data_IF_631671492005
#
_entry.id   IF_631671492005
#
_cell.length_a   1.000
_cell.length_b   1.000
_cell.length_c   1.000
_cell.angle_alpha   90.00
_cell.angle_beta   90.00
_cell.angle_gamma   90.00
#
_symmetry.space_group_name_H-M   'P 1'
#
loop_
_entity.id
_entity.type
_entity.pdbx_description
1 polymer ?
#
# COMPACT_ATOMS: atom_id res chain seq x y z
N UNK A 1 1.81 16.63 -1.82
CA UNK A 1 3.64 16.99 -2.00
C UNK A 1 4.57 15.78 -2.25
N UNK A 2 4.60 14.68 -1.57
CA UNK A 2 5.19 13.83 -1.86
C UNK A 2 5.26 13.09 -3.04
N UNK A 3 4.25 12.44 -3.03
CA UNK A 3 4.01 11.87 -4.50
C UNK A 3 4.13 12.66 -6.03
N UNK A 4 3.84 13.71 -5.80
CA UNK A 4 4.24 15.05 -6.60
C UNK A 4 5.84 15.18 -7.56
N UNK A 5 6.27 14.95 -6.63
CA UNK A 5 7.89 14.79 -6.57
C UNK A 5 8.36 13.40 -6.81
N UNK A 6 7.71 12.19 -7.34
CA UNK A 6 7.71 11.40 -8.06
C UNK A 6 8.20 11.84 -9.81
N UNK A 7 9.50 11.39 -10.40
CA UNK A 7 9.34 11.59 -11.91
C UNK A 7 10.25 9.89 -12.06
N UNK A 8 9.51 10.09 -13.33
CA UNK A 8 9.97 8.52 -14.54
C UNK A 8 11.16 7.90 -14.53
N UNK A 9 12.19 9.02 -14.34
CA UNK A 9 13.57 9.10 -14.22
C UNK A 9 14.03 8.22 -12.59
N UNK A 10 13.28 9.18 -11.78
CA UNK A 10 13.91 8.56 -10.35
C UNK A 10 13.02 7.16 -10.21
N UNK A 11 11.73 6.88 -10.19
CA UNK A 11 11.23 5.74 -10.29
C UNK A 11 12.05 4.67 -11.38
N UNK A 12 12.77 4.73 -12.35
CA UNK A 12 13.46 3.75 -12.69
C UNK A 12 15.09 3.80 -12.43
N UNK A 13 15.33 4.47 -11.66
CA UNK A 13 16.86 5.06 -11.07
C UNK A 13 17.00 3.74 -9.62
N UNK A 14 18.13 3.24 -9.64
CA UNK A 14 18.63 2.02 -8.46
C UNK A 14 18.42 2.62 -7.06
N UNK A 15 17.89 2.33 -6.61
CA UNK A 15 17.57 2.50 -5.43
C UNK A 15 18.39 1.61 -3.98
N UNK A 16 19.41 1.74 -3.19
CA UNK A 16 19.62 0.97 -2.13
C UNK A 16 19.66 1.26 -0.69
N UNK A 17 19.04 0.04 -0.71
CA UNK A 17 18.72 0.34 1.08
C UNK A 17 19.71 -1.15 1.78
N UNK A 18 19.63 -1.27 3.54
CA UNK A 18 19.64 -2.47 4.48
C UNK A 18 18.09 -2.48 4.87
N UNK A 19 18.22 -3.59 4.35
CA UNK A 19 16.64 -4.32 4.94
C UNK A 19 16.90 -4.69 6.77
N UNK A 20 15.82 -4.09 7.30
CA UNK A 20 15.42 -3.95 8.73
C UNK A 20 15.18 -5.38 9.19
N UNK A 21 14.95 -6.68 8.10
CA UNK A 21 14.50 -7.91 8.28
C UNK A 21 15.41 -8.70 8.53
N UNK A 22 16.25 -8.53 7.99
CA UNK A 22 17.65 -9.59 7.23
C UNK A 22 18.52 -8.60 7.26
N UNK A 23 19.15 -7.51 8.05
CA UNK A 23 20.60 -7.28 7.39
C UNK A 23 21.22 -6.57 6.21
N UNK A 24 20.76 -7.34 5.42
CA UNK A 24 21.26 -7.35 4.04
C UNK A 24 20.81 -6.04 3.10
N UNK A 25 21.66 -5.73 2.49
CA UNK A 25 21.56 -4.58 1.51
C UNK A 25 21.11 -5.07 -0.07
N UNK A 26 20.26 -4.55 -0.28
CA UNK A 26 19.82 -4.85 -1.43
C UNK A 26 19.61 -3.54 -2.15
N UNK A 27 19.75 -3.59 -3.63
CA UNK A 27 19.47 -2.72 -4.71
C UNK A 27 18.69 -3.23 -5.48
N UNK A 28 17.23 -2.31 -6.32
CA UNK A 28 16.18 -2.48 -7.40
C UNK A 28 15.40 -1.19 -8.16
N UNK A 29 15.40 -0.62 -8.94
CA UNK A 29 14.82 0.00 -9.30
C UNK A 29 13.93 0.86 -8.48
N UNK A 30 13.39 2.41 -7.78
CA UNK A 30 12.96 2.81 -6.90
C UNK A 30 11.00 2.66 -7.12
N UNK A 31 10.62 2.29 -8.21
CA UNK A 31 9.22 1.78 -8.30
C UNK A 31 9.15 0.52 -7.70
N UNK A 32 9.70 -0.41 -7.59
CA UNK A 32 9.59 -1.39 -6.72
C UNK A 32 8.98 -1.18 -5.39
N UNK A 33 9.67 -0.46 -4.85
CA UNK A 33 9.92 -0.16 -3.31
C UNK A 33 8.20 0.88 -3.22
N UNK A 34 8.14 1.50 -3.96
CA UNK A 34 6.86 2.59 -4.14
C UNK A 34 5.66 1.57 -4.58
N UNK A 35 5.42 0.73 -5.28
CA UNK A 35 4.71 0.00 -5.25
C UNK A 35 4.66 -1.34 -4.30
N UNK A 36 5.47 -1.65 -3.63
CA UNK A 36 5.99 -2.44 -2.65
C UNK A 36 4.60 -1.87 -1.14
N UNK A 37 5.06 -0.63 -1.08
CA UNK A 37 4.35 0.21 -0.23
C UNK A 37 2.77 0.43 -0.04
N UNK A 38 2.42 0.14 -0.99
CA UNK A 38 0.69 0.14 -1.45
C UNK A 38 0.30 -1.16 -1.50
N UNK A 39 1.32 -2.35 -1.81
CA UNK A 39 0.77 -3.56 -1.92
C UNK A 39 0.55 -3.92 -0.53
N UNK A 40 1.93 -3.94 0.46
CA UNK A 40 1.95 -4.06 1.48
C UNK A 40 0.62 -3.83 2.53
N UNK A 41 0.53 -2.25 2.26
CA UNK A 41 -0.53 -1.78 3.33
C UNK A 41 -2.09 -2.76 2.72
N UNK A 42 -2.33 -3.70 1.85
CA UNK A 42 -3.14 -3.82 1.02
C UNK A 42 -3.48 -5.56 1.34
N UNK A 43 -2.08 -6.01 1.65
CA UNK A 43 -1.86 -7.24 2.28
C UNK A 43 -1.93 -7.68 3.46
N UNK A 44 -1.45 -6.49 4.59
CA UNK A 44 -1.90 -6.39 6.32
C UNK A 44 -3.70 -6.05 6.19
N UNK A 45 -3.85 -5.10 5.68
CA UNK A 45 -5.23 -5.33 5.90
C UNK A 45 -6.22 -6.45 5.31
N UNK A 46 -6.04 -6.86 4.12
CA UNK A 46 -6.48 -8.36 4.13
C UNK A 46 -6.45 -9.49 5.00
N UNK A 47 -5.03 -9.43 6.08
CA UNK A 47 -5.13 -9.97 7.10
C UNK A 47 -6.23 -9.57 8.20
N UNK A 48 -5.95 -8.46 8.65
CA UNK A 48 -7.08 -7.78 9.22
C UNK A 48 -8.59 -7.95 9.14
N UNK A 49 -8.85 -8.05 7.91
CA UNK A 49 -10.27 -8.46 7.78
C UNK A 49 -10.80 -9.13 7.80
N UNK A 50 -9.94 -10.33 7.46
CA UNK A 50 -9.90 -11.73 7.79
C UNK A 50 -10.25 -11.65 9.11
N UNK A 51 -9.71 -11.26 9.78
CA UNK A 51 -9.54 -11.76 11.60
C UNK A 51 -10.81 -11.47 12.03
N UNK A 52 -11.22 -9.92 11.54
CA UNK A 52 -12.45 -9.13 12.17
C UNK A 52 -13.74 -9.77 11.75
N UNK A 53 -13.91 -10.31 10.38
CA UNK A 53 -14.77 -11.19 9.92
C UNK A 53 -14.81 -12.54 10.79
N UNK A 54 -13.86 -13.57 11.22
CA UNK A 54 -13.64 -14.40 12.04
C UNK A 54 -14.34 -14.13 13.40
N UNK A 55 -14.56 -13.11 13.61
CA UNK A 55 -14.60 -12.60 15.31
C UNK A 55 -16.73 -12.16 15.24
N UNK A 56 -16.87 -12.51 13.55
CA UNK A 56 -18.14 -11.83 13.69
C UNK A 56 -18.77 -10.37 13.38
N UNK A 57 -17.61 -9.15 12.83
CA UNK A 57 -17.76 -8.44 12.89
C UNK A 57 -17.65 -7.67 11.41
N UNK A 58 -18.26 -7.18 10.59
CA UNK A 58 -18.34 -6.64 9.37
C UNK A 58 -17.54 -5.56 9.18
N UNK A 59 -15.72 -5.27 8.63
CA UNK A 59 -15.35 -4.35 8.84
C UNK A 59 -15.74 -3.01 7.75
N UNK A 60 -16.56 -3.50 6.91
CA UNK A 60 -17.29 -2.82 5.89
C UNK A 60 -16.38 -2.34 5.03
N UNK A 61 -17.24 -1.57 3.54
CA UNK A 61 -16.51 -1.31 2.52
C UNK A 61 -14.97 -1.50 2.13
N UNK A 62 -14.03 -1.71 1.66
CA UNK A 62 -12.43 -2.01 1.43
C UNK A 62 -12.20 -1.27 0.14
N UNK A 63 -13.34 -1.45 -0.81
CA UNK A 63 -12.95 -1.22 -2.40
C UNK A 63 -12.63 0.53 -2.80
N UNK A 64 -11.64 0.87 -3.08
CA UNK A 64 -11.01 2.24 -2.60
C UNK A 64 -12.68 2.95 -3.65
N UNK A 65 -13.14 2.80 -4.61
CA UNK A 65 -14.65 3.69 -5.75
C UNK A 65 -15.42 2.97 -4.81
N UNK A 66 -15.80 2.24 -3.23
CA UNK A 66 -16.66 2.51 -3.27
C UNK A 66 -17.01 3.04 -1.50
N UNK A 67 -15.69 3.59 -1.26
CA UNK A 67 -15.29 3.99 -0.25
C UNK A 67 -16.64 4.90 0.32
N UNK A 68 -17.06 5.41 1.61
CA UNK A 68 -18.16 6.57 1.32
C UNK A 68 -17.63 7.80 1.24
N UNK A 69 -16.78 8.11 1.33
CA UNK A 69 -15.91 9.27 0.50
C UNK A 69 -15.57 9.89 -0.53
N UNK A 70 -15.80 8.99 -1.65
CA UNK A 70 -15.98 9.35 -3.28
C UNK A 70 -17.72 7.99 -3.73
N UNK A 71 -18.57 7.62 -2.57
CA UNK A 71 -19.97 7.72 -2.85
C UNK A 71 -20.84 8.83 -2.24
N UNK A 72 -21.40 9.55 -3.47
CA UNK A 72 -22.44 10.85 -3.23
C UNK A 72 -23.62 10.16 -2.28
N UNK A 73 -23.70 10.99 -1.54
CA UNK A 73 -24.85 11.18 -0.71
C UNK A 73 -26.13 10.58 -1.06
N UNK A 74 -27.24 9.77 -0.62
CA UNK A 74 -28.20 8.70 -1.31
C UNK A 74 -28.80 10.38 -1.55
N UNK A 75 -29.55 10.74 -2.78
CA UNK A 75 -30.64 12.26 -3.09
C UNK A 75 -31.40 11.89 -2.49
#
# INVERSE_FOLDING_TARGET
>A
EWSATLTQQWLAAPFSFTSNVDRKRRTMPAWVLVAHLFNHQTHHRGQLTTLIFQCGIDPGITDLPFLPEFTPAPA
#
